data_IF_931093468155
#
_entry.id   IF_931093468155
#
_cell.length_a   1.000
_cell.length_b   1.000
_cell.length_c   1.000
_cell.angle_alpha   90.00
_cell.angle_beta   90.00
_cell.angle_gamma   90.00
#
_symmetry.space_group_name_H-M   'P 1'
#
loop_
_entity.id
_entity.type
_entity.pdbx_description
1 polymer ?
#
# COMPACT_ATOMS: atom_id res chain seq x y z
N UNK A 1 -10.23 11.79 -18.74
CA UNK A 1 -8.63 11.65 -18.52
C UNK A 1 -7.67 10.32 -17.89
N UNK A 2 -7.17 9.69 -18.68
CA UNK A 2 -6.83 8.11 -18.56
C UNK A 2 -5.36 8.56 -18.29
N UNK A 3 -5.60 8.35 -16.95
CA UNK A 3 -3.95 8.29 -15.97
C UNK A 3 -3.73 6.66 -16.22
N UNK A 4 -2.74 6.44 -17.40
CA UNK A 4 -1.62 5.36 -17.67
C UNK A 4 -1.38 4.03 -16.91
N UNK A 5 -1.62 3.14 -16.28
CA UNK A 5 -1.46 2.27 -15.23
C UNK A 5 0.25 2.34 -15.27
N UNK A 6 0.78 2.83 -13.64
CA UNK A 6 2.17 2.54 -13.74
C UNK A 6 3.02 1.60 -14.19
N UNK A 7 3.36 1.15 -15.43
CA UNK A 7 4.11 -0.12 -15.67
C UNK A 7 5.40 -0.04 -15.34
N UNK A 8 6.17 1.13 -14.71
CA UNK A 8 7.62 1.20 -14.89
C UNK A 8 7.89 1.58 -13.36
N UNK A 9 7.03 2.47 -12.30
CA UNK A 9 7.39 2.43 -11.23
C UNK A 9 6.74 1.70 -9.60
N UNK A 10 6.03 1.09 -10.45
CA UNK A 10 5.37 0.37 -9.66
C UNK A 10 5.88 -0.63 -9.10
N UNK A 11 5.86 -0.62 -7.41
CA UNK A 11 6.54 -1.75 -6.71
C UNK A 11 5.40 -2.06 -5.58
N UNK A 12 5.83 -3.78 -6.01
CA UNK A 12 4.89 -4.06 -5.04
C UNK A 12 5.97 -4.37 -3.42
N UNK A 13 5.41 -4.50 -2.54
CA UNK A 13 6.25 -4.46 -1.00
C UNK A 13 5.69 -5.50 0.00
N UNK A 14 6.12 -6.71 0.24
CA UNK A 14 5.44 -7.38 0.88
C UNK A 14 6.46 -7.88 2.03
N UNK A 15 5.31 -7.48 3.72
CA UNK A 15 5.81 -7.64 4.48
C UNK A 15 5.09 -8.36 5.75
N UNK A 16 5.96 -8.56 6.86
CA UNK A 16 5.17 -9.35 8.00
C UNK A 16 4.79 -8.15 9.31
N UNK A 17 3.58 -8.66 9.79
CA UNK A 17 2.99 -7.70 10.63
C UNK A 17 2.36 -8.59 11.87
N UNK A 18 2.97 -8.88 12.71
CA UNK A 18 3.30 -9.98 13.26
C UNK A 18 2.93 -11.79 12.77
N UNK A 19 1.64 -12.52 12.89
CA UNK A 19 1.49 -13.14 12.41
C UNK A 19 1.09 -13.55 10.84
N UNK A 20 0.60 -12.27 10.47
CA UNK A 20 0.28 -11.83 8.99
C UNK A 20 1.31 -11.35 7.98
N UNK A 21 0.94 -11.55 6.92
CA UNK A 21 1.21 -10.77 5.42
C UNK A 21 0.84 -10.08 4.84
N UNK A 22 1.15 -9.16 4.27
CA UNK A 22 0.37 -7.99 4.01
C UNK A 22 1.53 -7.59 2.68
N UNK A 23 0.72 -7.25 1.46
CA UNK A 23 1.18 -6.22 0.58
C UNK A 23 0.86 -5.11 0.33
N UNK A 24 2.06 -4.02 0.21
CA UNK A 24 1.27 -2.87 -0.36
C UNK A 24 2.09 -2.51 -1.84
N UNK A 25 1.23 -2.25 -2.83
CA UNK A 25 1.10 -1.91 -4.19
C UNK A 25 1.55 0.03 -4.01
N UNK A 26 2.92 0.41 -3.94
CA UNK A 26 3.34 1.93 -4.08
C UNK A 26 3.59 2.15 -5.22
N UNK A 27 3.77 3.54 -5.90
CA UNK A 27 3.92 3.85 -7.11
C UNK A 27 4.96 4.91 -6.67
N UNK A 28 6.51 4.99 -7.09
CA UNK A 28 7.02 6.01 -7.09
C UNK A 28 7.23 7.21 -8.58
N UNK A 29 6.46 8.00 -7.90
CA UNK A 29 6.67 9.33 -8.62
C UNK A 29 8.05 9.82 -9.00
N UNK A 30 8.60 10.26 -7.45
CA UNK A 30 10.13 10.38 -8.00
C UNK A 30 10.18 10.36 -6.59
N UNK A 31 11.99 10.84 -6.57
CA UNK A 31 12.97 10.04 -5.02
C UNK A 31 12.52 10.56 -4.01
N UNK A 32 10.96 11.85 -3.58
CA UNK A 32 10.79 12.47 -2.73
C UNK A 32 9.12 12.46 -3.01
N UNK A 33 8.27 11.86 -4.05
CA UNK A 33 7.28 11.64 -4.72
C UNK A 33 6.62 10.19 -4.01
N UNK A 34 5.67 9.52 -3.48
CA UNK A 34 5.79 8.63 -3.47
C UNK A 34 3.85 8.68 -3.13
N UNK A 35 3.09 7.40 -3.98
CA UNK A 35 1.64 7.11 -3.54
C UNK A 35 1.15 5.23 -3.41
N UNK A 36 1.29 5.19 -2.07
CA UNK A 36 0.26 4.22 -1.86
C UNK A 36 -1.09 3.91 -2.70
N UNK A 37 -1.25 3.02 -3.65
CA UNK A 37 -2.49 2.53 -4.33
C UNK A 37 -3.17 1.59 -3.45
N UNK A 38 -2.87 0.49 -3.03
CA UNK A 38 -3.64 -0.76 -2.41
C UNK A 38 -2.45 -1.15 -1.08
N UNK A 39 -3.39 -1.68 -0.45
CA UNK A 39 -2.54 -2.82 0.57
C UNK A 39 -3.99 -3.91 0.77
N UNK A 40 -2.85 -5.22 0.49
CA UNK A 40 -3.80 -6.35 1.07
C UNK A 40 -3.22 -7.38 2.47
N UNK A 41 -3.92 -7.54 3.26
CA UNK A 41 -3.51 -8.82 3.71
C UNK A 41 -3.90 -9.69 3.63
N UNK A 42 -2.92 -10.97 3.29
CA UNK A 42 -2.94 -11.97 2.67
C UNK A 42 -4.33 -13.13 4.00
N UNK A 43 -5.26 -13.33 3.05
CA UNK A 43 -5.52 -14.26 3.65
C UNK A 43 -7.12 -13.59 4.71
N UNK A 44 -7.19 -12.40 4.43
CA UNK A 44 -7.93 -11.21 5.44
C UNK A 44 -8.72 -10.43 4.80
N UNK A 45 -8.06 -9.48 3.71
CA UNK A 45 -8.87 -8.94 2.59
C UNK A 45 -7.82 -7.48 2.23
N UNK A 46 -8.30 -6.65 1.69
CA UNK A 46 -7.44 -5.58 1.12
C UNK A 46 -8.56 -4.39 0.53
N UNK A 47 -7.41 -3.36 1.06
CA UNK A 47 -8.17 -1.83 0.40
C UNK A 47 -7.60 -1.32 -0.69
N UNK A 48 -7.95 -1.12 -1.83
CA UNK A 48 -7.64 -0.29 -2.91
C UNK A 48 -8.04 0.80 -3.48
N UNK A 49 -7.55 1.62 -4.65
CA UNK A 49 -7.80 3.07 -4.73
C UNK A 49 -7.66 4.04 -3.23
N UNK A 50 -6.43 3.64 -2.55
CA UNK A 50 -6.05 4.57 -1.39
C UNK A 50 -5.86 6.14 -2.22
N UNK A 51 -4.37 5.92 -3.04
CA UNK A 51 -3.87 7.15 -3.71
C UNK A 51 -3.43 8.14 -2.09
N UNK A 52 -2.88 7.27 -1.26
CA UNK A 52 -1.96 7.91 -0.09
C UNK A 52 -0.65 8.65 -0.87
N UNK A 53 -0.41 9.83 -0.37
CA UNK A 53 0.90 10.52 -0.85
C UNK A 53 1.94 9.97 -0.17
N UNK A 54 3.04 10.34 -0.13
CA UNK A 54 4.17 9.92 0.89
C UNK A 54 5.52 10.80 0.21
N UNK A 55 6.16 11.41 1.22
CA UNK A 55 6.96 12.09 1.15
C UNK A 55 8.53 10.73 0.52
N UNK A 56 8.22 9.55 0.24
CA UNK A 56 9.26 8.53 1.10
C UNK A 56 8.43 6.89 0.98
N UNK A 57 9.81 6.36 0.21
CA UNK A 57 9.19 4.47 0.48
C UNK A 57 9.02 4.37 1.55
N UNK A 58 9.45 4.51 2.91
CA UNK A 58 8.93 4.38 4.11
C UNK A 58 7.86 5.03 4.41
N UNK A 59 7.58 6.05 4.00
CA UNK A 59 6.15 6.59 4.50
C UNK A 59 5.22 6.03 3.96
N UNK A 60 5.13 5.71 2.79
CA UNK A 60 4.20 5.06 1.74
C UNK A 60 4.30 3.51 2.73
N UNK A 61 4.86 3.18 2.92
CA UNK A 61 4.60 1.87 4.23
C UNK A 61 4.60 1.93 5.43
N UNK A 62 5.07 3.06 6.59
CA UNK A 62 4.10 3.15 7.26
C UNK A 62 2.67 3.36 7.20
N UNK A 63 2.44 3.89 6.14
CA UNK A 63 0.88 4.12 5.73
C UNK A 63 0.18 2.45 5.56
N UNK A 64 0.88 2.28 4.54
CA UNK A 64 0.46 0.40 4.34
C UNK A 64 0.36 -0.15 5.34
N UNK A 65 1.52 -0.26 6.51
CA UNK A 65 1.11 -0.72 7.79
C UNK A 65 -0.03 -0.48 8.56
N UNK A 66 -0.53 0.78 8.75
CA UNK A 66 -1.73 1.17 9.32
C UNK A 66 -2.79 0.69 9.44
N UNK A 67 -3.18 0.46 7.30
CA UNK A 67 -4.10 0.22 6.64
C UNK A 67 -4.53 -1.14 7.33
N UNK A 68 -3.37 -1.95 6.93
CA UNK A 68 -2.84 -3.32 7.09
C UNK A 68 -3.83 -4.01 8.50
N UNK A 69 -3.19 -2.92 9.37
CA UNK A 69 -3.36 -3.39 11.00
C UNK A 69 -4.57 -2.82 11.03
N UNK A 70 -5.81 -2.02 10.22
CA UNK A 70 -7.04 -1.59 10.56
C UNK A 70 -8.12 -2.65 9.95
N UNK A 71 -7.63 -3.39 8.92
CA UNK A 71 -7.90 -4.33 7.74
C UNK A 71 -7.85 -5.68 9.04
N UNK A 72 -7.01 -5.66 9.87
CA UNK A 72 -6.94 -6.64 10.57
C UNK A 72 -7.83 -6.79 11.82
N UNK A 73 -7.83 -5.50 12.32
CA UNK A 73 -8.78 -5.01 13.11
C UNK A 73 -10.79 -5.18 12.92
N UNK A 74 -10.60 -4.63 11.95
CA UNK A 74 -12.34 -4.19 11.13
C UNK A 74 -12.09 -5.53 9.71
N UNK A 75 -12.43 -6.67 9.71
CA UNK A 75 -12.40 -7.30 8.63
C UNK A 75 -13.51 -6.97 7.60
N UNK A 76 -14.33 -6.36 7.95
CA UNK A 76 -15.55 -6.56 7.39
C UNK A 76 -16.19 -5.19 6.75
N UNK A 77 -15.05 -3.81 7.01
CA UNK A 77 -15.37 -2.63 6.77
C UNK A 77 -15.69 -2.26 5.72
#
# INVERSE_FOLDING_TARGET
>A
MGTSKPGKDLERVTLSLGEHVYTSEIWRLSESRWVLLAVEVHGVGGRSDLSIKASSCLHALDAGERIASEILNNPNG
#
